data_IF_793269173326
#
_entry.id   IF_793269173326
#
_cell.length_a   1.000
_cell.length_b   1.000
_cell.length_c   1.000
_cell.angle_alpha   90.00
_cell.angle_beta   90.00
_cell.angle_gamma   90.00
#
_symmetry.space_group_name_H-M   'P 1'
#
loop_
_entity.id
_entity.type
_entity.pdbx_description
1 polymer ?
#
# COMPACT_ATOMS: atom_id res chain seq x y z
N UNK A 1 28.17 -14.88 -1.24
CA UNK A 1 26.89 -15.46 -0.71
C UNK A 1 27.48 -16.63 0.43
N UNK A 2 27.09 -16.89 1.39
CA UNK A 2 27.48 -17.91 2.12
C UNK A 2 26.63 -18.74 1.96
N UNK A 3 25.68 -19.26 1.08
CA UNK A 3 24.53 -20.14 1.04
C UNK A 3 24.79 -21.07 2.15
N UNK A 4 23.15 -20.93 2.82
CA UNK A 4 23.40 -21.98 3.66
C UNK A 4 23.02 -23.54 2.94
N UNK A 5 23.63 -24.56 3.22
CA UNK A 5 22.95 -26.26 2.16
C UNK A 5 22.06 -26.46 2.65
N UNK A 6 20.93 -25.51 3.07
CA UNK A 6 19.51 -26.67 2.77
C UNK A 6 18.97 -26.13 1.26
N UNK A 7 18.51 -27.25 0.36
CA UNK A 7 18.56 -26.95 -0.94
C UNK A 7 16.99 -26.33 -0.83
N UNK A 8 17.32 -24.85 -1.49
CA UNK A 8 16.00 -23.62 -1.77
C UNK A 8 15.20 -25.09 -2.43
N UNK A 9 13.94 -25.21 -2.36
CA UNK A 9 13.22 -25.69 -3.04
C UNK A 9 11.88 -24.43 -3.68
N UNK A 10 11.66 -24.69 -5.27
CA UNK A 10 10.89 -24.28 -5.51
C UNK A 10 9.53 -23.67 -5.41
N UNK A 11 9.36 -24.43 -4.18
CA UNK A 11 7.58 -24.34 -3.36
C UNK A 11 7.85 -23.09 -2.28
N UNK A 12 9.44 -22.39 -2.10
CA UNK A 12 8.98 -21.23 -1.15
C UNK A 12 8.55 -20.22 -1.97
N UNK A 13 7.99 -19.22 -1.35
CA UNK A 13 7.97 -17.63 -1.71
C UNK A 13 9.41 -17.35 -1.71
N UNK A 14 9.69 -16.70 -3.19
CA UNK A 14 10.94 -16.58 -2.61
C UNK A 14 11.34 -14.79 -3.60
N UNK A 15 12.18 -13.73 -3.12
CA UNK A 15 12.36 -12.25 -4.00
C UNK A 15 13.86 -12.24 -3.60
N UNK A 16 14.41 -12.06 -4.86
CA UNK A 16 15.94 -12.18 -5.11
C UNK A 16 16.35 -10.57 -5.07
N UNK A 17 17.25 -10.01 -4.34
CA UNK A 17 18.25 -9.23 -4.83
C UNK A 17 19.20 -9.20 -5.55
N UNK A 18 19.72 -8.83 -6.46
CA UNK A 18 20.68 -9.56 -7.52
C UNK A 18 22.03 -8.34 -7.51
N UNK A 19 22.86 -7.80 -6.80
CA UNK A 19 23.52 -7.06 -6.46
C UNK A 19 24.85 -6.69 -8.01
N UNK A 20 24.60 -6.22 -8.72
CA UNK A 20 25.57 -6.03 -9.76
C UNK A 20 27.28 -5.70 -9.26
N UNK A 21 28.29 -6.08 -9.93
CA UNK A 21 29.21 -5.62 -9.98
C UNK A 21 30.19 -5.39 -11.43
N UNK A 22 30.51 -4.71 -11.15
CA UNK A 22 31.86 -4.30 -12.26
C UNK A 22 33.02 -5.18 -12.83
N UNK A 23 32.74 -5.77 -13.61
CA UNK A 23 33.54 -6.75 -14.48
C UNK A 23 32.79 -8.21 -14.10
N UNK A 24 31.74 -8.25 -13.61
CA UNK A 24 30.60 -9.59 -13.27
C UNK A 24 31.40 -10.34 -13.91
N UNK A 25 32.26 -11.60 -12.88
CA UNK A 25 31.87 -12.70 -12.94
C UNK A 25 31.17 -13.88 -13.56
N UNK A 26 30.75 -14.22 -14.45
CA UNK A 26 30.07 -15.00 -15.38
C UNK A 26 29.89 -16.50 -14.42
N UNK A 27 30.02 -15.93 -12.83
CA UNK A 27 30.44 -17.22 -11.65
C UNK A 27 28.54 -17.25 -11.22
N UNK A 28 27.50 -15.77 -11.38
CA UNK A 28 26.27 -16.18 -11.11
C UNK A 28 25.41 -16.75 -12.02
N UNK A 29 25.69 -17.04 -13.31
CA UNK A 29 25.13 -17.49 -14.44
C UNK A 29 23.94 -18.38 -13.74
N UNK A 30 24.89 -19.76 -13.24
CA UNK A 30 23.93 -20.69 -13.11
C UNK A 30 23.08 -21.08 -12.47
N UNK A 31 23.23 -19.90 -10.82
CA UNK A 31 23.08 -19.46 -9.73
C UNK A 31 21.44 -18.82 -10.52
N UNK A 32 21.52 -17.76 -11.20
CA UNK A 32 20.10 -17.24 -11.79
C UNK A 32 19.37 -17.62 -12.59
N UNK A 33 20.33 -18.84 -13.46
CA UNK A 33 19.39 -19.79 -14.07
C UNK A 33 18.13 -20.63 -13.39
N UNK A 34 18.84 -21.27 -12.62
CA UNK A 34 18.18 -22.07 -11.39
C UNK A 34 17.19 -21.06 -10.96
N UNK A 35 17.25 -19.92 -10.15
CA UNK A 35 16.18 -18.83 -9.75
C UNK A 35 15.08 -18.58 -11.04
N UNK A 36 15.68 -18.04 -12.62
CA UNK A 36 14.99 -17.70 -13.22
C UNK A 36 13.79 -19.13 -13.40
N UNK A 37 13.97 -20.07 -13.59
CA UNK A 37 13.68 -21.81 -14.02
C UNK A 37 12.65 -22.13 -12.93
N UNK A 38 13.08 -21.73 -11.48
CA UNK A 38 11.72 -21.47 -10.46
C UNK A 38 10.90 -20.59 -10.93
N UNK A 39 11.14 -19.36 -11.88
CA UNK A 39 10.37 -18.79 -11.72
C UNK A 39 10.72 -17.32 -10.13
N UNK A 40 11.34 -17.44 -9.59
CA UNK A 40 11.34 -16.43 -8.58
C UNK A 40 11.79 -14.95 -9.38
N UNK A 41 11.45 -13.78 -8.21
CA UNK A 41 11.57 -12.52 -8.12
C UNK A 41 12.51 -12.07 -8.48
N UNK A 42 13.24 -11.73 -9.28
CA UNK A 42 14.80 -10.92 -9.19
C UNK A 42 14.57 -9.38 -9.54
N UNK A 43 15.48 -8.80 -8.48
CA UNK A 43 15.41 -7.43 -8.74
C UNK A 43 16.97 -7.24 -8.35
N UNK A 44 17.29 -6.76 -9.96
CA UNK A 44 18.79 -6.59 -9.96
C UNK A 44 19.08 -5.29 -9.39
N UNK A 45 20.09 -5.16 -8.92
CA UNK A 45 20.88 -3.72 -8.14
C UNK A 45 22.10 -3.15 -8.98
N UNK A 46 22.05 -1.98 -9.15
CA UNK A 46 23.87 -1.88 -10.16
C UNK A 46 23.95 -0.54 -9.20
N UNK A 47 25.53 0.05 -8.86
CA UNK A 47 25.87 0.76 -8.24
C UNK A 47 26.83 2.11 -9.62
N UNK A 48 27.34 1.36 -10.22
CA UNK A 48 27.59 2.95 -11.41
C UNK A 48 26.33 3.45 -12.55
N UNK A 49 26.97 3.59 -13.36
CA UNK A 49 25.71 4.38 -14.62
C UNK A 49 24.99 3.29 -15.80
N UNK A 50 26.40 2.49 -15.62
CA UNK A 50 25.72 1.40 -16.42
C UNK A 50 25.29 0.28 -16.22
N UNK A 51 24.06 -0.09 -16.27
CA UNK A 51 23.21 -1.43 -15.51
C UNK A 51 23.70 -2.79 -16.65
N UNK A 52 24.28 -2.21 -17.91
CA UNK A 52 24.85 -3.70 -18.86
C UNK A 52 26.40 -4.04 -18.26
N UNK A 53 26.75 -3.18 -17.53
CA UNK A 53 28.46 -3.51 -17.30
C UNK A 53 28.42 -4.24 -15.84
N UNK A 54 27.40 -4.28 -14.91
CA UNK A 54 27.23 -4.88 -13.59
C UNK A 54 26.31 -6.02 -13.94
N UNK A 55 25.73 -6.26 -14.45
CA UNK A 55 24.50 -7.17 -14.46
C UNK A 55 24.69 -7.93 -15.14
N UNK A 56 24.43 -9.80 -15.54
CA UNK A 56 24.85 -10.76 -16.50
C UNK A 56 23.40 -10.54 -17.49
N UNK A 57 23.76 -10.62 -18.83
CA UNK A 57 22.98 -10.19 -19.82
C UNK A 57 21.90 -11.43 -19.42
N UNK A 58 21.66 -12.56 -18.83
CA UNK A 58 20.59 -13.06 -18.69
C UNK A 58 19.06 -12.74 -17.88
N UNK A 59 19.48 -11.84 -17.43
CA UNK A 59 18.70 -10.85 -16.47
C UNK A 59 18.50 -9.09 -17.21
N UNK A 60 19.01 -9.02 -18.08
CA UNK A 60 19.19 -7.76 -18.97
C UNK A 60 17.15 -7.21 -19.25
N UNK A 61 16.55 -8.46 -19.31
CA UNK A 61 14.96 -7.91 -19.50
C UNK A 61 14.64 -7.78 -18.71
N UNK A 62 14.81 -7.59 -16.87
CA UNK A 62 14.57 -7.43 -16.17
C UNK A 62 14.86 -5.70 -16.06
N UNK A 63 14.52 -4.65 -15.45
CA UNK A 63 14.16 -3.41 -14.75
C UNK A 63 15.21 -3.54 -13.62
N UNK A 64 16.30 -2.81 -13.83
CA UNK A 64 16.90 -2.65 -12.88
C UNK A 64 16.91 -1.18 -11.79
N UNK A 65 17.64 -0.92 -10.58
CA UNK A 65 17.26 0.32 -10.18
C UNK A 65 19.35 0.53 -9.65
N UNK A 66 19.50 1.85 -9.54
CA UNK A 66 20.57 1.86 -9.43
C UNK A 66 20.64 2.02 -7.77
N UNK A 67 21.51 1.71 -7.13
CA UNK A 67 22.16 1.78 -5.58
C UNK A 67 22.28 3.15 -5.06
N UNK A 68 21.42 3.84 -4.14
CA UNK A 68 21.41 4.73 -3.13
C UNK A 68 21.45 4.33 -2.13
N UNK A 69 23.02 4.65 -1.14
CA UNK A 69 22.72 4.55 0.05
C UNK A 69 21.52 4.72 1.19
N UNK A 70 20.92 6.03 1.25
CA UNK A 70 20.09 6.28 1.87
C UNK A 70 18.42 5.91 1.37
N UNK A 71 18.46 5.03 0.34
CA UNK A 71 17.19 4.76 -0.08
C UNK A 71 16.89 3.06 -0.01
N UNK A 72 17.23 2.41 1.32
CA UNK A 72 17.36 1.33 2.04
C UNK A 72 15.83 0.77 1.70
N UNK A 73 15.00 1.52 2.15
CA UNK A 73 13.75 1.42 2.93
C UNK A 73 13.09 0.90 1.15
N UNK A 74 13.01 1.56 0.11
CA UNK A 74 12.76 1.68 -1.20
C UNK A 74 13.01 -0.08 -1.62
N UNK A 75 13.90 -0.75 -1.25
CA UNK A 75 14.58 -1.97 -2.17
C UNK A 75 14.12 -2.70 -1.42
N UNK A 76 13.74 -2.34 0.10
CA UNK A 76 12.68 -3.21 0.68
C UNK A 76 11.15 -3.79 0.64
N UNK A 77 10.89 -2.54 0.20
CA UNK A 77 9.54 -2.77 0.17
C UNK A 77 9.23 -2.57 -1.55
N UNK A 78 9.98 -3.21 -2.41
CA UNK A 78 10.04 -3.68 -3.32
C UNK A 78 10.23 -5.51 -3.51
N UNK A 79 10.47 -6.09 -2.42
CA UNK A 79 10.44 -7.02 -2.14
C UNK A 79 9.36 -7.71 -1.27
N UNK A 80 8.60 -6.85 -0.28
CA UNK A 80 7.38 -6.62 0.25
C UNK A 80 6.21 -6.50 -1.14
N UNK A 81 6.65 -5.63 -1.70
CA UNK A 81 5.48 -5.29 -3.06
C UNK A 81 5.60 -6.88 -3.80
N UNK A 82 6.25 -7.95 -4.20
CA UNK A 82 6.39 -8.78 -4.82
C UNK A 82 5.73 -9.79 -3.88
N UNK A 83 6.03 -9.71 -2.86
CA UNK A 83 5.57 -10.56 -1.94
C UNK A 83 4.35 -10.47 -1.63
N UNK A 84 3.48 -9.58 -2.61
CA UNK A 84 1.75 -9.11 -1.91
C UNK A 84 1.88 -8.25 -0.32
N UNK A 85 2.80 -8.44 0.39
CA UNK A 85 2.82 -7.42 1.76
C UNK A 85 2.76 -6.17 1.55
N UNK A 86 2.32 -5.61 0.91
CA UNK A 86 2.44 -4.15 0.41
C UNK A 86 1.44 -4.53 -1.05
N UNK A 87 0.74 -3.59 -0.94
CA UNK A 87 -0.39 -3.49 -2.28
C UNK A 87 0.00 -2.70 -3.53
N UNK A 88 0.08 -2.83 -4.37
CA UNK A 88 0.98 -2.58 -6.06
C UNK A 88 0.60 -1.10 -6.05
N UNK A 89 -0.88 -1.23 -5.87
CA UNK A 89 -1.90 -0.21 -6.08
C UNK A 89 -1.48 1.03 -4.57
N UNK A 90 -0.74 2.07 -4.84
CA UNK A 90 -0.51 3.05 -3.89
C UNK A 90 -1.01 4.34 -4.32
N UNK A 91 -2.10 4.77 -3.63
CA UNK A 91 -3.48 5.47 -3.65
C UNK A 91 -2.98 6.64 -2.27
N UNK A 92 -2.82 7.67 -2.96
CA UNK A 92 -2.24 8.91 -1.94
C UNK A 92 -3.56 10.03 -2.89
N UNK A 93 -4.00 10.53 -1.57
CA UNK A 93 -4.49 11.90 -1.87
C UNK A 93 -4.01 13.47 -0.67
N UNK A 94 -3.63 14.51 -2.21
CA UNK A 94 -2.88 15.70 -1.29
C UNK A 94 -4.24 16.48 -1.21
N UNK A 95 -4.12 17.03 0.21
CA UNK A 95 -5.21 17.78 0.62
C UNK A 95 -4.62 19.43 1.01
N UNK A 96 -4.83 20.29 0.10
CA UNK A 96 -4.25 21.79 0.07
C UNK A 96 -5.12 22.52 -0.55
N UNK A 97 -4.79 24.07 -0.01
CA UNK A 97 -5.70 25.20 -0.02
C UNK A 97 -4.80 25.68 -1.63
N UNK A 98 -5.22 25.79 -2.98
CA UNK A 98 -5.06 26.36 -3.90
C UNK A 98 -3.92 27.70 -3.83
N UNK A 99 -4.50 28.58 -3.21
CA UNK A 99 -4.17 29.99 -3.52
C UNK A 99 -3.18 29.76 -2.13
N UNK A 100 -2.72 28.96 -1.20
CA UNK A 100 -1.53 29.29 -0.34
C UNK A 100 -0.53 28.48 -0.80
N UNK A 101 -0.52 26.89 -1.45
CA UNK A 101 0.08 25.88 -1.98
C UNK A 101 0.20 25.16 -3.42
N UNK A 102 -0.20 25.77 -3.87
CA UNK A 102 -0.52 24.76 -5.37
C UNK A 102 1.04 24.64 -5.79
N UNK A 103 1.77 25.42 -5.88
CA UNK A 103 3.26 24.63 -6.37
C UNK A 103 3.66 23.89 -5.39
N UNK A 104 3.89 23.77 -4.14
CA UNK A 104 4.10 22.58 -3.19
C UNK A 104 3.42 21.22 -3.79
N UNK A 105 1.80 21.20 -3.90
CA UNK A 105 1.19 20.22 -3.74
C UNK A 105 1.36 19.52 -5.05
N UNK A 106 2.11 20.66 -6.36
CA UNK A 106 2.17 19.59 -7.93
C UNK A 106 3.60 18.93 -7.56
N UNK A 107 4.85 19.91 -7.01
CA UNK A 107 6.03 19.42 -6.63
C UNK A 107 6.11 18.07 -6.49
N UNK A 108 4.90 17.68 -4.69
CA UNK A 108 4.83 16.57 -4.50
C UNK A 108 3.48 15.54 -5.03
N UNK A 109 3.33 16.09 -6.45
CA UNK A 109 2.51 15.40 -7.01
C UNK A 109 3.62 14.64 -7.76
N UNK A 110 4.33 15.11 -8.66
CA UNK A 110 5.33 15.01 -9.83
C UNK A 110 5.98 13.70 -8.90
N UNK A 111 6.53 14.18 -7.89
CA UNK A 111 7.31 13.33 -6.78
C UNK A 111 6.83 11.84 -6.58
N UNK A 112 5.35 11.70 -6.26
CA UNK A 112 5.20 11.03 -5.69
C UNK A 112 4.66 9.84 -6.90
N UNK A 113 4.22 10.57 -8.07
CA UNK A 113 4.06 9.45 -9.33
C UNK A 113 5.44 9.30 -9.72
N UNK A 114 6.28 9.68 -9.94
CA UNK A 114 7.50 8.82 -9.96
C UNK A 114 8.10 8.17 -9.31
N UNK A 115 7.43 7.71 -7.94
CA UNK A 115 7.16 6.72 -6.84
C UNK A 115 6.29 5.94 -7.21
N UNK A 116 5.60 5.48 -8.09
CA UNK A 116 4.84 4.96 -8.33
C UNK A 116 3.19 4.80 -7.74
N UNK A 117 3.07 6.31 -7.24
CA UNK A 117 1.82 6.69 -6.80
C UNK A 117 0.55 6.57 -7.43
N UNK A 118 -0.76 6.52 -7.18
CA UNK A 118 -1.84 7.02 -8.17
C UNK A 118 -2.37 8.41 -6.75
N UNK A 119 -1.62 9.42 -7.58
CA UNK A 119 -1.82 10.64 -7.14
C UNK A 119 -3.16 11.61 -6.97
N UNK A 120 -4.13 11.73 -6.32
CA UNK A 120 -5.27 12.26 -6.59
C UNK A 120 -4.82 13.91 -5.87
N UNK A 121 -5.23 14.61 -6.60
CA UNK A 121 -5.42 16.63 -5.72
C UNK A 121 -6.67 16.19 -5.22
N UNK A 122 -6.36 17.46 -4.29
CA UNK A 122 -8.52 17.98 -3.68
C UNK A 122 -9.16 18.58 -4.63
N UNK A 123 -8.37 19.10 -6.00
CA UNK A 123 -9.05 20.24 -6.67
C UNK A 123 -8.67 20.13 -8.28
N UNK A 124 -8.34 18.59 -9.25
CA UNK A 124 -8.30 18.72 -10.39
C UNK A 124 -9.31 17.86 -11.17
N UNK A 125 -10.39 17.15 -10.26
CA UNK A 125 -10.94 15.63 -10.82
C UNK A 125 -12.35 15.49 -10.51
N UNK A 126 -13.62 16.78 -9.98
CA UNK A 126 -14.56 16.87 -9.40
C UNK A 126 -15.43 17.25 -10.98
N UNK A 127 -16.27 16.41 -11.32
CA UNK A 127 -16.90 16.37 -12.35
C UNK A 127 -18.15 17.79 -12.22
N UNK A 128 -18.13 18.93 -13.04
CA UNK A 128 -19.66 20.00 -12.75
C UNK A 128 -21.05 19.25 -12.64
N UNK A 129 -21.71 19.83 -11.35
CA UNK A 129 -22.73 18.81 -10.69
C UNK A 129 -22.33 18.02 -9.96
N UNK A 130 -21.21 17.07 -9.46
CA UNK A 130 -21.49 16.80 -8.63
C UNK A 130 -20.90 17.10 -7.01
N UNK A 131 -21.48 16.59 -5.68
CA UNK A 131 -21.49 16.63 -4.49
C UNK A 131 -19.92 16.96 -4.12
N UNK A 132 -19.21 17.53 -4.23
CA UNK A 132 -17.32 18.01 -3.81
C UNK A 132 -17.09 17.15 -2.75
N UNK A 133 -18.26 17.28 -1.66
CA UNK A 133 -17.88 16.60 -0.38
C UNK A 133 -18.06 14.85 -0.72
N UNK A 134 -19.07 14.71 -1.40
CA UNK A 134 -19.02 13.28 -1.63
C UNK A 134 -17.90 12.72 -2.53
N UNK A 135 -17.32 13.04 -3.74
CA UNK A 135 -16.12 12.61 -4.44
C UNK A 135 -14.96 12.71 -3.19
N UNK A 136 -14.71 13.54 -2.65
CA UNK A 136 -14.00 13.42 -1.58
C UNK A 136 -13.82 12.21 -0.26
N UNK A 137 -15.04 12.00 -0.06
CA UNK A 137 -15.10 11.41 0.93
C UNK A 137 -15.35 9.98 0.10
N UNK A 138 -15.11 9.72 -1.27
CA UNK A 138 -15.18 8.34 -1.90
C UNK A 138 -13.48 8.12 -2.57
N UNK A 139 -12.88 8.88 -2.85
CA UNK A 139 -11.68 9.14 -3.02
C UNK A 139 -10.75 8.44 -1.25
N UNK A 140 -11.10 9.80 -0.59
CA UNK A 140 -10.14 8.92 1.07
C UNK A 140 -10.90 7.68 1.31
N UNK A 141 -11.67 7.13 1.15
CA UNK A 141 -12.49 6.30 1.78
C UNK A 141 -10.98 4.74 1.10
N UNK A 142 -10.52 4.56 0.17
CA UNK A 142 -9.65 3.99 -0.89
C UNK A 142 -8.05 4.23 -1.20
N UNK A 143 -7.61 5.65 -0.24
CA UNK A 143 -6.44 6.07 -0.17
C UNK A 143 -5.93 5.15 0.67
N UNK A 144 -4.38 4.83 1.13
CA UNK A 144 -3.46 4.65 1.76
C UNK A 144 -3.55 5.71 2.91
N UNK A 145 -2.92 6.79 2.12
CA UNK A 145 -2.14 8.25 2.93
C UNK A 145 -2.89 9.10 2.35
N UNK A 146 -2.93 10.32 3.60
CA UNK A 146 -3.30 11.40 3.25
C UNK A 146 -2.33 11.99 3.67
N UNK A 147 -1.85 12.55 2.32
CA UNK A 147 -1.11 14.14 2.80
C UNK A 147 -1.97 15.55 3.20
N UNK A 148 -1.63 16.15 3.90
CA UNK A 148 -1.97 17.76 4.26
C UNK A 148 -1.58 18.84 4.61
N UNK A 149 -1.76 20.16 3.34
CA UNK A 149 -0.21 20.81 3.23
C UNK A 149 -0.92 21.80 4.57
N UNK A 150 -0.37 21.76 5.20
CA UNK A 150 -0.85 22.79 6.23
C UNK A 150 -0.35 24.25 6.31
N UNK A 151 -1.19 25.03 5.99
CA UNK A 151 -0.79 26.50 6.15
C UNK A 151 -1.44 27.13 6.79
N UNK A 152 -1.07 28.11 7.66
CA UNK A 152 -2.15 29.37 8.50
C UNK A 152 -3.57 29.57 7.85
N UNK A 153 -4.14 29.90 6.82
CA UNK A 153 -4.95 29.79 6.11
C UNK A 153 -5.74 28.59 5.75
N UNK A 154 -5.06 27.33 5.92
CA UNK A 154 -5.96 26.19 5.64
C UNK A 154 -6.70 25.98 6.96
N UNK A 155 -5.51 26.25 8.16
CA UNK A 155 -5.92 25.61 9.93
C UNK A 155 -7.37 26.12 9.91
N UNK A 156 -8.12 27.23 9.22
CA UNK A 156 -9.32 27.81 9.40
C UNK A 156 -10.73 27.70 8.43
N UNK A 157 -10.19 26.81 7.58
CA UNK A 157 -11.01 26.22 6.54
C UNK A 157 -11.98 25.34 7.79
N UNK A 158 -13.51 25.29 7.39
CA UNK A 158 -14.15 24.47 7.85
C UNK A 158 -13.90 23.00 7.94
N UNK A 159 -12.87 22.53 6.69
CA UNK A 159 -12.50 21.37 6.46
C UNK A 159 -11.44 20.88 7.22
N UNK A 160 -9.91 21.43 7.55
CA UNK A 160 -9.58 20.70 8.04
C UNK A 160 -9.87 19.79 9.36
N UNK A 161 -10.96 19.84 10.82
CA UNK A 161 -10.69 19.05 11.90
C UNK A 161 -11.26 17.71 11.14
N UNK A 162 -12.81 17.76 10.02
CA UNK A 162 -13.36 17.01 9.42
C UNK A 162 -12.79 15.49 9.17
N UNK A 163 -12.10 16.20 7.85
CA UNK A 163 -11.01 15.19 7.22
C UNK A 163 -10.35 14.40 8.33
N UNK A 164 -9.37 15.08 9.34
CA UNK A 164 -8.46 14.58 9.61
C UNK A 164 -9.45 13.22 10.59
N UNK A 165 -10.59 14.01 11.37
CA UNK A 165 -11.20 12.82 12.20
C UNK A 165 -12.16 12.06 11.50
N UNK A 166 -12.00 12.65 9.87
CA UNK A 166 -12.58 10.80 9.24
C UNK A 166 -11.51 10.07 8.81
N UNK A 167 -10.52 10.95 8.81
CA UNK A 167 -9.21 9.73 8.15
C UNK A 167 -9.31 8.76 9.56
N UNK A 168 -8.58 9.44 10.39
CA UNK A 168 -8.33 8.42 11.39
C UNK A 168 -9.42 7.55 11.98
N UNK A 169 -10.90 7.77 11.61
CA UNK A 169 -12.24 6.83 11.89
C UNK A 169 -11.84 6.25 10.72
N UNK A 170 -11.54 6.44 9.64
CA UNK A 170 -10.93 5.28 8.96
C UNK A 170 -10.06 4.56 8.79
N UNK A 171 -8.72 4.47 10.04
CA UNK A 171 -7.69 4.41 9.87
C UNK A 171 -6.44 4.82 8.58
N UNK A 172 -6.83 5.27 7.82
CA UNK A 172 -6.08 6.02 6.82
C UNK A 172 -5.12 6.88 7.46
N UNK A 173 -3.57 6.76 6.98
CA UNK A 173 -2.52 7.17 7.64
C UNK A 173 -2.51 9.23 6.68
N UNK A 174 -1.80 9.85 8.07
CA UNK A 174 -2.45 10.99 7.92
C UNK A 174 -0.98 11.72 7.60
N UNK A 175 -0.34 12.05 6.76
CA UNK A 175 0.96 12.61 7.36
C UNK A 175 0.90 14.33 6.80
N UNK A 176 1.12 15.29 8.15
CA UNK A 176 1.00 16.52 7.99
C UNK A 176 2.24 17.71 7.72
N UNK A 177 2.19 18.29 6.89
CA UNK A 177 3.40 19.24 6.51
C UNK A 177 3.05 20.65 6.60
N UNK A 178 3.80 21.14 7.31
CA UNK A 178 3.58 22.38 8.52
C UNK A 178 4.19 23.09 8.28
N UNK A 179 3.29 24.14 7.66
CA UNK A 179 4.20 25.61 7.12
C UNK A 179 5.46 25.92 8.53
N UNK A 180 6.52 26.58 8.20
CA UNK A 180 6.97 27.38 9.10
C UNK A 180 6.74 28.32 10.02
N UNK A 181 5.56 28.87 9.49
CA UNK A 181 5.03 29.67 10.37
C UNK A 181 3.43 29.71 11.01
N UNK A 182 3.42 28.07 11.02
CA UNK A 182 2.18 27.56 11.72
C UNK A 182 2.51 26.67 12.92
N UNK A 183 1.90 26.51 14.08
CA UNK A 183 1.64 25.61 15.00
C UNK A 183 1.26 24.81 14.85
N UNK A 184 1.65 23.28 14.96
CA UNK A 184 1.00 22.15 15.70
C UNK A 184 -0.08 22.35 16.26
N UNK A 185 -1.09 21.73 16.20
CA UNK A 185 -1.97 21.61 17.24
C UNK A 185 -2.44 20.13 17.91
N UNK A 186 -3.41 20.11 18.99
CA UNK A 186 -3.41 19.11 19.55
C UNK A 186 -4.20 17.60 18.64
N UNK A 187 -4.36 17.83 17.58
CA UNK A 187 -5.29 17.52 16.34
C UNK A 187 -3.80 16.64 15.69
N UNK A 188 -2.56 16.66 15.76
CA UNK A 188 -1.41 16.69 14.76
C UNK A 188 -0.74 15.07 15.72
N UNK A 189 -1.54 15.15 16.99
CA UNK A 189 -1.08 13.65 17.86
C UNK A 189 -1.47 12.58 16.95
N UNK A 190 -2.67 12.55 16.28
CA UNK A 190 -3.35 11.53 15.48
C UNK A 190 -2.50 11.45 13.80
N UNK A 191 -1.60 12.04 13.43
CA UNK A 191 -0.93 12.44 12.23
C UNK A 191 0.35 11.75 12.37
N UNK A 192 1.31 11.80 11.25
CA UNK A 192 2.82 12.54 11.13
C UNK A 192 3.31 13.82 10.40
N UNK A 193 3.67 14.83 11.81
CA UNK A 193 3.82 15.87 11.37
C UNK A 193 5.18 16.08 11.09
N UNK A 194 5.05 16.72 9.38
CA UNK A 194 6.84 16.88 9.30
C UNK A 194 6.67 18.25 9.35
N UNK A 195 7.44 19.32 10.01
CA UNK A 195 7.31 20.79 10.45
C UNK A 195 8.64 20.86 9.55
N UNK A 196 8.10 21.92 8.35
CA UNK A 196 9.23 22.85 7.51
C UNK A 196 9.42 23.99 8.37
N UNK A 197 10.78 24.16 7.55
CA UNK A 197 11.83 25.20 8.34
C UNK A 197 12.05 26.25 7.18
N UNK A 198 12.08 27.45 7.40
CA UNK A 198 12.50 28.56 6.03
C UNK A 198 13.22 28.07 4.99
N UNK A 199 14.25 27.48 5.52
CA UNK A 199 15.67 26.94 4.60
C UNK A 199 14.91 25.65 3.86
N UNK A 200 13.97 24.66 3.93
CA UNK A 200 13.50 24.26 2.98
C UNK A 200 12.64 24.65 1.70
N UNK A 201 12.81 25.55 1.60
CA UNK A 201 11.90 26.51 0.71
C UNK A 201 12.79 26.65 -0.32
N UNK A 202 13.04 27.05 -1.75
CA UNK A 202 13.28 27.75 -2.35
C UNK A 202 13.63 29.27 -2.44
N UNK A 203 14.99 29.81 -2.09
CA UNK A 203 15.34 31.09 -1.83
C UNK A 203 14.63 31.52 -0.97
N UNK A 204 14.51 30.52 0.43
CA UNK A 204 13.95 30.85 1.80
C UNK A 204 12.35 31.41 1.94
N UNK A 205 11.80 31.80 0.63
CA UNK A 205 10.40 31.99 0.75
C UNK A 205 9.42 30.90 0.47
N UNK A 206 8.38 31.29 1.64
CA UNK A 206 7.52 30.09 1.60
C UNK A 206 6.23 31.10 1.86
N UNK A 207 6.25 32.46 1.88
CA UNK A 207 5.00 33.01 1.76
C UNK A 207 3.95 33.32 0.35
N UNK A 208 4.63 32.84 -0.45
CA UNK A 208 4.12 32.82 -2.03
C UNK A 208 3.24 31.60 -2.16
N UNK A 209 2.17 31.81 -2.80
CA UNK A 209 1.38 30.58 -3.03
C UNK A 209 2.38 29.96 -4.29
N UNK A 210 2.93 30.57 -5.21
CA UNK A 210 4.26 29.77 -6.09
C UNK A 210 5.93 29.18 -5.60
N UNK A 211 5.40 29.15 -4.03
CA UNK A 211 6.69 28.68 -3.25
C UNK A 211 7.27 27.15 -3.40
N UNK A 212 8.52 27.02 -3.64
CA UNK A 212 8.86 25.22 -3.89
C UNK A 212 9.72 25.27 -2.61
N UNK A 213 9.62 24.10 -2.61
CA UNK A 213 10.53 23.42 -0.97
C UNK A 213 11.61 22.57 -2.19
N UNK A 214 12.87 22.59 -1.15
CA UNK A 214 13.86 21.77 -2.04
C UNK A 214 13.62 20.26 -2.15
N UNK A 215 14.27 19.71 -3.32
CA UNK A 215 14.25 18.59 -3.72
C UNK A 215 15.26 17.62 -2.31
N UNK A 216 15.89 17.81 -1.42
CA UNK A 216 16.02 17.51 -0.36
C UNK A 216 14.81 16.81 0.69
N UNK A 217 13.96 18.36 0.29
CA UNK A 217 12.62 18.10 1.42
C UNK A 217 11.45 16.96 1.16
N UNK A 218 11.56 16.95 -0.55
CA UNK A 218 10.36 16.37 -1.24
C UNK A 218 11.22 14.79 -0.89
N UNK A 219 12.37 14.52 -1.01
CA UNK A 219 12.96 13.00 -0.64
C UNK A 219 12.17 13.05 0.56
N UNK A 220 12.89 13.24 1.57
CA UNK A 220 12.40 12.89 2.99
C UNK A 220 10.66 13.08 3.53
N UNK A 221 10.12 13.97 2.67
CA UNK A 221 8.48 13.87 2.45
C UNK A 221 8.34 12.33 2.03
N UNK A 222 8.72 11.90 0.73
CA UNK A 222 8.14 10.63 -0.19
C UNK A 222 8.36 9.09 1.35
N UNK A 223 10.20 9.92 1.47
CA UNK A 223 10.03 8.34 2.66
C UNK A 223 9.68 8.38 3.82
N UNK A 224 9.18 9.72 4.45
CA UNK A 224 8.64 9.78 5.43
C UNK A 224 6.73 9.00 5.31
N UNK A 225 5.90 9.55 3.68
CA UNK A 225 4.77 9.07 3.65
C UNK A 225 4.93 7.24 3.14
N UNK A 226 6.03 6.79 2.74
CA UNK A 226 5.68 5.18 2.90
C UNK A 226 6.33 4.29 3.87
N UNK A 227 6.95 5.36 4.74
CA UNK A 227 6.86 4.91 6.37
C UNK A 227 5.27 4.55 6.84
N UNK A 228 4.75 5.88 6.76
CA UNK A 228 3.54 5.65 7.33
C UNK A 228 2.72 4.73 6.43
N UNK A 229 2.29 4.77 5.46
CA UNK A 229 2.00 3.84 4.81
C UNK A 229 1.68 2.22 4.62
N UNK A 230 3.39 1.89 4.83
CA UNK A 230 4.17 0.79 4.63
C UNK A 230 3.28 0.00 6.69
N UNK A 231 3.48 0.99 7.64
CA UNK A 231 2.79 1.02 8.79
C UNK A 231 1.52 0.57 8.82
N UNK A 232 0.96 1.63 8.59
CA UNK A 232 -0.86 1.62 8.28
C UNK A 232 -1.51 0.63 7.32
N UNK A 233 -0.62 0.12 5.89
CA UNK A 233 -1.07 -1.54 5.50
C UNK A 233 -0.94 -2.58 6.43
N UNK A 234 0.11 -2.37 7.40
CA UNK A 234 0.44 -3.45 8.31
C UNK A 234 -0.82 -4.06 9.32
N UNK A 235 -0.78 -2.92 9.75
CA UNK A 235 -2.22 -2.67 11.24
C UNK A 235 -3.38 -2.89 10.63
N UNK A 236 -3.45 -2.51 9.23
CA UNK A 236 -5.15 -3.04 9.27
C UNK A 236 -5.13 -4.23 8.90
N UNK A 237 -3.82 -4.92 8.85
CA UNK A 237 -4.30 -6.40 8.08
C UNK A 237 -4.23 -7.23 9.53
N UNK A 238 -3.17 -6.50 10.20
CA UNK A 238 -3.24 -6.81 11.93
C UNK A 238 -4.66 -7.04 12.11
N UNK A 239 -4.91 -6.32 12.38
CA UNK A 239 -6.62 -5.83 12.79
C UNK A 239 -7.92 -6.71 12.49
N UNK A 240 -7.77 -6.46 11.19
CA UNK A 240 -8.59 -7.24 10.08
C UNK A 240 -8.78 -8.96 10.21
N UNK A 241 -7.33 -9.50 10.26
CA UNK A 241 -6.84 -10.65 10.54
C UNK A 241 -7.33 -11.43 11.94
N UNK A 242 -6.41 -10.45 12.97
CA UNK A 242 -6.42 -10.52 14.38
C UNK A 242 -8.25 -10.41 15.21
N UNK A 243 -9.17 -9.97 14.34
CA UNK A 243 -10.54 -10.09 14.88
C UNK A 243 -11.49 -10.74 13.93
N UNK A 244 -11.19 -11.55 12.96
CA UNK A 244 -11.51 -12.26 12.48
C UNK A 244 -11.26 -13.72 13.11
N UNK A 245 -10.23 -13.62 13.56
CA UNK A 245 -9.47 -14.86 14.30
C UNK A 245 -10.15 -15.33 15.86
N UNK A 246 -10.22 -14.00 16.16
CA UNK A 246 -10.55 -13.76 17.76
C UNK A 246 -12.61 -14.10 17.77
N UNK A 247 -13.06 -13.77 16.67
CA UNK A 247 -14.76 -14.24 16.39
C UNK A 247 -14.83 -15.81 16.29
N UNK A 248 -13.33 -16.59 15.35
CA UNK A 248 -13.65 -17.54 15.26
C UNK A 248 -13.19 -18.88 16.40
N UNK A 249 -12.44 -18.21 17.04
CA UNK A 249 -12.37 -18.53 18.42
C UNK A 249 -13.57 -18.53 19.34
N UNK A 250 -14.33 -17.38 19.81
CA UNK A 250 -15.51 -17.28 20.30
C UNK A 250 -16.48 -18.44 19.70
N UNK A 251 -16.54 -18.77 18.54
CA UNK A 251 -17.44 -19.81 18.12
C UNK A 251 -16.58 -21.40 18.15
N UNK A 252 -15.23 -21.56 18.53
CA UNK A 252 -14.94 -22.71 19.04
C UNK A 252 -13.98 -23.31 17.75
N UNK A 253 -14.07 -22.45 16.73
CA UNK A 253 -13.41 -22.69 15.68
C UNK A 253 -11.90 -22.13 15.70
N UNK A 254 -11.28 -23.21 14.58
CA UNK A 254 -9.76 -23.48 14.72
C UNK A 254 -8.81 -22.68 13.64
N UNK A 255 -8.44 -21.90 13.36
CA UNK A 255 -7.69 -21.25 12.29
C UNK A 255 -6.40 -20.93 12.54
N UNK A 256 -5.49 -21.23 11.14
CA UNK A 256 -3.96 -21.50 10.79
C UNK A 256 -4.10 -19.78 9.75
N UNK A 257 -3.07 -19.13 10.52
CA UNK A 257 -2.65 -18.12 9.88
C UNK A 257 -1.67 -18.49 8.84
N UNK A 258 -1.61 -18.55 7.37
CA UNK A 258 -0.61 -18.64 6.37
C UNK A 258 -0.46 -17.40 6.08
N UNK A 259 0.63 -17.08 5.29
CA UNK A 259 1.56 -15.78 5.00
C UNK A 259 0.67 -14.91 4.28
N UNK A 260 -0.34 -15.35 3.36
CA UNK A 260 -1.62 -14.38 3.01
C UNK A 260 -3.19 -14.82 3.16
N UNK A 261 -3.53 -15.76 4.55
CA UNK A 261 -4.84 -16.41 4.32
C UNK A 261 -4.90 -16.91 5.64
N UNK A 262 -6.08 -16.88 6.00
CA UNK A 262 -6.37 -17.51 7.23
C UNK A 262 -7.28 -19.31 6.24
N UNK A 263 -6.45 -20.21 7.33
CA UNK A 263 -6.90 -21.58 6.50
C UNK A 263 -8.10 -22.30 7.54
N UNK A 264 -8.60 -22.91 7.70
CA UNK A 264 -9.67 -23.78 8.52
C UNK A 264 -10.21 -24.89 7.38
N UNK A 265 -9.53 -26.10 8.20
CA UNK A 265 -10.20 -27.27 7.94
C UNK A 265 -11.45 -27.85 8.28
N UNK A 266 -12.29 -28.18 8.32
CA UNK A 266 -13.39 -28.63 8.37
C UNK A 266 -13.31 -30.43 7.87
N UNK A 267 -15.00 -31.13 8.19
CA UNK A 267 -14.92 -32.98 8.47
C UNK A 267 -15.13 -32.89 6.68
N UNK A 268 -14.46 -33.88 6.54
CA UNK A 268 -14.69 -34.49 4.75
C UNK A 268 -13.50 -33.34 4.05
N UNK A 269 -12.45 -33.33 4.67
CA UNK A 269 -11.48 -32.05 3.88
C UNK A 269 -11.87 -31.30 3.38
N UNK A 270 -12.63 -30.51 3.13
CA UNK A 270 -13.22 -29.01 2.90
C UNK A 270 -12.25 -28.32 3.77
N UNK A 271 -11.81 -27.17 2.87
CA UNK A 271 -10.76 -26.53 3.52
C UNK A 271 -11.43 -24.92 2.70
N UNK A 272 -11.31 -24.14 4.08
CA UNK A 272 -12.01 -22.57 3.86
C UNK A 272 -10.51 -21.76 3.86
N UNK A 273 -10.72 -21.04 2.97
CA UNK A 273 -9.67 -19.97 2.68
C UNK A 273 -10.09 -18.67 2.66
N UNK A 274 -9.99 -17.57 3.76
CA UNK A 274 -10.21 -16.85 4.29
C UNK A 274 -8.87 -15.16 3.94
N UNK A 275 -9.16 -15.04 2.77
CA UNK A 275 -8.23 -13.62 1.74
C UNK A 275 -8.48 -12.49 2.35
N UNK A 276 -7.68 -12.06 3.33
CA UNK A 276 -8.03 -10.56 3.85
C UNK A 276 -7.77 -9.76 2.34
N UNK A 277 -9.10 -9.03 2.09
CA UNK A 277 -8.88 -7.90 1.52
C UNK A 277 -8.95 -6.30 2.01
N UNK A 278 -7.38 -5.60 2.34
CA UNK A 278 -7.29 -4.56 2.69
C UNK A 278 -7.35 -3.68 1.77
N UNK A 279 -8.19 -2.51 1.75
CA UNK A 279 -9.07 -1.55 0.98
C UNK A 279 -10.39 -2.17 0.53
N UNK A 280 -10.86 -1.77 -0.78
CA UNK A 280 -12.38 -1.84 -1.14
C UNK A 280 -12.09 -3.37 -2.09
N UNK A 281 -12.72 -4.47 -1.79
CA UNK A 281 -12.11 -5.61 -2.99
C UNK A 281 -13.43 -5.54 -4.12
N UNK A 282 -12.58 -5.79 -5.22
CA UNK A 282 -12.65 -5.93 -6.48
C UNK A 282 -13.59 -7.13 -7.05
N UNK A 283 -14.04 -7.26 -7.64
CA UNK A 283 -14.48 -8.17 -9.36
C UNK A 283 -13.21 -9.19 -9.52
N UNK A 284 -12.30 -8.26 -9.62
CA UNK A 284 -10.42 -8.72 -10.23
C UNK A 284 -10.07 -9.65 -8.92
N UNK A 285 -10.23 -9.04 -7.44
CA UNK A 285 -9.81 -9.72 -6.36
C UNK A 285 -10.30 -11.17 -6.14
N UNK A 286 -11.69 -11.29 -6.07
CA UNK A 286 -12.35 -12.60 -6.26
C UNK A 286 -11.87 -12.99 -7.81
N UNK A 287 -11.66 -12.74 -8.87
CA UNK A 287 -10.89 -13.70 -9.91
C UNK A 287 -9.79 -14.07 -9.96
N UNK A 288 -8.51 -13.09 -9.09
CA UNK A 288 -7.76 -13.56 -8.99
C UNK A 288 -7.56 -14.46 -7.76
N UNK A 289 -8.36 -14.77 -6.26
CA UNK A 289 -8.83 -15.97 -5.62
C UNK A 289 -9.19 -17.24 -6.21
N UNK A 290 -9.94 -16.69 -7.42
CA UNK A 290 -9.63 -18.15 -8.23
C UNK A 290 -8.73 -18.37 -9.05
N UNK A 291 -8.21 -18.35 -9.63
CA UNK A 291 -6.38 -18.41 -9.88
C UNK A 291 -5.96 -18.95 -8.84
N UNK A 292 -5.72 -18.40 -7.93
CA UNK A 292 -5.28 -19.33 -6.63
C UNK A 292 -5.67 -20.59 -6.33
N UNK A 293 -6.40 -20.38 -5.82
CA UNK A 293 -7.27 -21.95 -5.92
C UNK A 293 -6.64 -23.06 -7.33
N UNK A 294 -7.02 -22.67 -8.55
CA UNK A 294 -6.68 -23.28 -9.60
C UNK A 294 -4.77 -24.07 -9.67
N UNK A 295 -4.37 -23.07 -9.02
CA UNK A 295 -2.54 -23.45 -8.75
C UNK A 295 -2.84 -24.22 -7.59
N UNK A 296 -3.51 -24.70 -6.27
CA UNK A 296 -3.39 -25.30 -5.34
C UNK A 296 -4.09 -26.45 -5.87
N UNK A 297 -4.38 -26.73 -7.18
CA UNK A 297 -4.68 -28.05 -7.76
C UNK A 297 -6.34 -28.92 -6.86
N UNK A 298 -7.15 -27.70 -6.16
CA UNK A 298 -8.01 -28.73 -4.95
C UNK A 298 -9.18 -28.08 -5.17
N UNK A 299 -10.38 -28.68 -5.32
CA UNK A 299 -11.87 -28.39 -5.67
C UNK A 299 -12.61 -28.25 -4.68
N UNK A 300 -12.01 -28.87 -3.23
CA UNK A 300 -12.40 -28.60 -1.97
C UNK A 300 -12.20 -27.82 -1.36
N UNK A 301 -11.82 -27.00 -2.01
CA UNK A 301 -11.02 -25.02 -1.57
C UNK A 301 -12.54 -24.77 -1.76
N UNK A 302 -13.13 -23.81 -0.39
CA UNK A 302 -14.20 -22.63 -1.02
C UNK A 302 -13.31 -21.06 0.22
N UNK A 303 -13.49 -20.55 -1.11
CA UNK A 303 -12.67 -19.09 -0.96
C UNK A 303 -13.24 -18.24 -0.50
N UNK A 304 -13.10 -17.22 0.35
CA UNK A 304 -13.68 -16.10 0.88
C UNK A 304 -12.74 -14.73 1.18
N UNK A 305 -13.24 -13.48 0.66
CA UNK A 305 -12.57 -12.17 0.93
C UNK A 305 -13.50 -11.74 2.38
N UNK A 306 -12.31 -11.17 3.09
CA UNK A 306 -12.73 -10.60 3.89
C UNK A 306 -12.16 -9.25 4.59
N UNK A 307 -13.03 -8.38 4.51
CA UNK A 307 -12.96 -7.08 4.55
C UNK A 307 -13.16 -6.49 5.56
N UNK A 308 -12.76 -4.56 6.02
CA UNK A 308 -13.40 -3.79 6.46
C UNK A 308 -14.79 -2.73 5.81
N UNK A 309 -15.59 -2.94 6.39
CA UNK A 309 -16.31 -2.53 5.67
C UNK A 309 -16.99 -0.80 6.77
N UNK A 310 -16.41 -0.68 7.18
CA UNK A 310 -16.17 1.16 8.09
C UNK A 310 -15.34 2.48 6.82
N UNK A 311 -14.93 1.46 5.93
CA UNK A 311 -14.54 2.68 5.35
C UNK A 311 -14.98 2.61 3.96
N UNK A 312 -15.92 1.42 3.75
CA UNK A 312 -16.23 1.13 2.38
C UNK A 312 -18.08 1.95 2.27
N UNK A 313 -18.18 2.33 0.77
CA UNK A 313 -19.64 3.25 1.31
C UNK A 313 -20.49 2.14 0.75
N UNK A 314 -21.86 2.14 1.34
CA UNK A 314 -23.04 1.82 0.52
C UNK A 314 -23.17 1.11 -0.24
N UNK A 315 -23.07 1.73 -1.26
CA UNK A 315 -22.76 1.38 -2.85
C UNK A 315 -22.13 0.68 -3.13
N UNK A 316 -21.47 0.72 -2.57
CA UNK A 316 -19.87 -0.61 -2.71
C UNK A 316 -20.15 -2.30 -2.09
N UNK A 317 -20.50 -2.01 -0.69
CA UNK A 317 -21.02 -2.90 0.19
C UNK A 317 -22.48 -3.55 -0.65
N UNK A 318 -23.23 -2.74 -1.72
CA UNK A 318 -24.41 -3.21 -1.86
C UNK A 318 -23.75 -4.21 -3.57
N UNK A 319 -23.00 -3.40 -4.03
CA UNK A 319 -22.13 -3.89 -4.82
C UNK A 319 -21.69 -5.26 -5.07
N UNK A 320 -20.79 -5.32 -3.47
CA UNK A 320 -20.32 -6.51 -3.13
C UNK A 320 -21.19 -7.49 -2.74
N UNK A 321 -22.25 -7.51 -2.27
CA UNK A 321 -23.39 -8.12 -1.45
C UNK A 321 -24.40 -8.49 -3.45
N UNK A 322 -24.60 -7.79 -3.96
CA UNK A 322 -24.91 -8.65 -5.65
C UNK A 322 -24.29 -9.38 -5.81
N UNK A 323 -22.75 -9.04 -5.84
CA UNK A 323 -21.72 -9.82 -6.66
C UNK A 323 -21.75 -11.67 -5.72
N UNK A 324 -21.62 -11.22 -4.22
CA UNK A 324 -22.03 -12.21 -3.76
C UNK A 324 -23.46 -13.51 -4.11
N UNK A 325 -24.47 -12.87 -4.89
CA UNK A 325 -25.37 -14.00 -4.99
C UNK A 325 -25.33 -14.74 -5.91
N UNK A 326 -23.66 -14.52 -7.36
CA UNK A 326 -23.66 -15.17 -8.14
C UNK A 326 -22.12 -15.65 -8.54
N UNK A 327 -21.33 -14.51 -7.49
CA UNK A 327 -19.71 -15.42 -7.65
C UNK A 327 -19.71 -16.64 -6.64
N UNK A 328 -18.90 -17.32 -6.95
CA UNK A 328 -18.40 -18.55 -6.55
C UNK A 328 -17.69 -18.01 -4.87
N UNK A 329 -16.60 -17.03 -5.28
CA UNK A 329 -15.81 -16.57 -4.75
C UNK A 329 -16.71 -15.49 -3.93
N UNK A 330 -16.93 -15.78 -2.33
CA UNK A 330 -17.83 -14.60 -1.46
C UNK A 330 -17.29 -13.68 -0.50
N UNK A 331 -17.52 -12.57 -0.43
CA UNK A 331 -16.89 -11.58 0.06
C UNK A 331 -17.95 -11.35 1.34
N UNK A 332 -17.03 -11.60 3.04
CA UNK A 332 -17.28 -11.15 4.56
C UNK A 332 -17.18 -9.86 4.47
N UNK A 333 -18.31 -9.13 4.94
CA UNK A 333 -18.01 -7.69 6.20
C UNK A 333 -17.95 -8.03 7.29
N UNK A 334 -16.45 -7.21 7.97
CA UNK A 334 -16.20 -7.20 9.28
C UNK A 334 -17.17 -7.09 10.27
N UNK A 335 -18.30 -6.37 10.16
CA UNK A 335 -19.08 -5.84 10.99
C UNK A 335 -20.27 -7.75 11.07
N UNK A 336 -20.10 -8.29 10.53
CA UNK A 336 -20.72 -10.24 9.88
C UNK A 336 -19.77 -11.06 10.56
N UNK A 337 -18.79 -10.95 10.61
CA UNK A 337 -18.08 -11.80 11.43
C UNK A 337 -18.73 -13.00 12.22
N UNK A 338 -18.92 -12.16 13.33
CA UNK A 338 -19.63 -13.53 14.67
C UNK A 338 -21.02 -14.21 13.92
N UNK A 339 -21.79 -13.27 13.03
CA UNK A 339 -22.98 -13.90 12.62
C UNK A 339 -22.48 -14.84 11.59
N UNK A 340 -21.51 -14.46 10.85
CA UNK A 340 -21.36 -15.80 9.85
C UNK A 340 -20.47 -16.79 10.54
N UNK A 341 -19.67 -16.78 11.02
CA UNK A 341 -18.85 -17.80 11.34
C UNK A 341 -19.63 -18.93 12.19
N UNK A 342 -20.98 -18.25 13.14
CA UNK A 342 -21.74 -18.76 13.90
C UNK A 342 -22.68 -19.68 12.93
N UNK A 343 -22.79 -19.37 11.64
CA UNK A 343 -24.01 -19.94 10.96
C UNK A 343 -23.45 -21.15 9.84
N UNK A 344 -22.19 -20.84 9.63
CA UNK A 344 -21.75 -21.43 8.29
C UNK A 344 -20.58 -22.40 8.63
#
# INVERSE_FOLDING_TARGET
MKLLREKYSNKQPSFVFYFGNLNHSEKDIDILKVLLDNGDAILPIYFGDNFEAEVPKIIHVMNGRQYIADHIEKYINYAFESMRLLRENRKLFISYRRTDSSAVANQLFDAFVRNNYDVFLDTYSINPAKNFQEELHHRMTDCDVLIQLYTNDFKNSKWCNEEIISANQKQIGVVEIIWPDCTPDIHNLLCEPIQLTQKMFMNEDFHNGSCCITEECIENIVNAVESVRARNLAARQDNLVGEFVEEARKQGRQLIQEYRYLVETLKDDIIRLFIPAIGIPQSYDCFDSLRFRKLLDNEKIELFLIYDDLRIRKKWVEHLEWLNESLEVKTIKKKDFELWLKNN
#
